data_IF_885113732732
#
_entry.id   IF_885113732732
#
_cell.length_a   1.000
_cell.length_b   1.000
_cell.length_c   1.000
_cell.angle_alpha   90.00
_cell.angle_beta   90.00
_cell.angle_gamma   90.00
#
_symmetry.space_group_name_H-M   'P 1'
#
loop_
_entity.id
_entity.type
_entity.pdbx_description
1 polymer ?
#
# COMPACT_ATOMS: atom_id res chain seq x y z
N UNK A 1 -29.57 -2.32 14.40
CA UNK A 1 -29.05 -3.48 14.01
C UNK A 1 -29.18 -3.82 12.82
N UNK A 2 -27.86 -3.50 12.44
CA UNK A 2 -27.51 -4.19 10.63
C UNK A 2 -26.06 -4.49 10.78
N UNK A 3 -25.47 -6.20 10.51
CA UNK A 3 -24.70 -6.68 10.85
C UNK A 3 -24.27 -6.73 8.95
N UNK A 4 -23.53 -5.79 8.63
CA UNK A 4 -23.43 -5.68 7.05
C UNK A 4 -21.85 -5.88 6.99
N UNK A 5 -21.91 -7.64 7.15
CA UNK A 5 -20.86 -8.10 6.32
C UNK A 5 -19.58 -7.80 6.87
N UNK A 6 -19.46 -8.35 8.58
CA UNK A 6 -17.83 -8.09 8.84
C UNK A 6 -16.74 -7.57 8.00
N UNK A 7 -16.67 -6.13 7.50
CA UNK A 7 -16.06 -5.37 7.09
C UNK A 7 -14.46 -5.69 6.99
N UNK A 8 -13.59 -5.81 6.11
CA UNK A 8 -12.56 -5.96 5.96
C UNK A 8 -12.20 -7.74 6.37
N UNK A 9 -12.63 -8.62 5.91
CA UNK A 9 -12.69 -10.20 6.00
C UNK A 9 -11.01 -10.23 5.84
N UNK A 10 -9.91 -9.76 6.40
CA UNK A 10 -8.74 -9.49 6.89
C UNK A 10 -8.47 -9.58 5.22
N UNK A 11 -8.38 -7.55 4.99
CA UNK A 11 -7.90 -6.85 4.39
C UNK A 11 -6.26 -6.53 4.74
N UNK A 12 -6.00 -7.85 5.23
CA UNK A 12 -4.51 -7.71 6.17
C UNK A 12 -4.26 -9.09 6.31
N UNK A 13 -5.00 -10.40 6.86
CA UNK A 13 -4.08 -11.48 7.37
C UNK A 13 -2.52 -11.19 7.85
N UNK A 14 -2.42 -10.22 8.05
CA UNK A 14 -1.01 -9.86 8.57
C UNK A 14 0.07 -8.74 7.49
N UNK A 15 -0.61 -8.25 6.92
CA UNK A 15 -0.04 -7.84 5.00
C UNK A 15 -0.18 -9.62 4.69
N UNK A 16 0.24 -10.20 3.38
CA UNK A 16 -0.02 -11.30 3.43
C UNK A 16 1.38 -12.34 3.46
N UNK A 17 2.57 -11.56 3.97
CA UNK A 17 3.63 -12.09 4.28
C UNK A 17 4.66 -10.33 5.06
N UNK A 18 4.52 -10.26 6.31
CA UNK A 18 5.58 -9.41 7.05
C UNK A 18 6.72 -9.10 6.28
N UNK A 19 6.95 -8.45 5.25
CA UNK A 19 8.16 -7.27 4.59
C UNK A 19 7.78 -5.81 4.78
N UNK A 20 9.10 -5.14 5.33
CA UNK A 20 9.16 -3.84 5.36
C UNK A 20 8.37 -3.00 4.39
N UNK A 21 7.62 -2.15 4.88
CA UNK A 21 6.38 -1.38 4.37
C UNK A 21 5.91 -0.46 4.78
N UNK A 22 6.02 0.78 4.89
CA UNK A 22 5.19 2.09 6.05
C UNK A 22 3.85 2.19 5.40
N UNK A 23 3.05 2.47 6.20
CA UNK A 23 1.87 2.65 6.08
C UNK A 23 1.22 3.70 5.67
N UNK A 24 0.80 4.26 4.24
CA UNK A 24 0.42 5.41 3.81
C UNK A 24 -0.88 5.37 3.68
N UNK A 25 -1.88 5.95 4.52
CA UNK A 25 -3.55 5.81 4.32
C UNK A 25 -3.85 6.37 3.00
N UNK A 26 -4.79 6.24 2.25
CA UNK A 26 -5.76 6.98 1.03
C UNK A 26 -7.25 7.03 1.20
N UNK A 27 -7.43 8.22 1.47
CA UNK A 27 -9.01 8.30 1.40
C UNK A 27 -10.20 7.34 1.02
N UNK A 28 -10.79 6.56 1.40
CA UNK A 28 -11.80 6.22 0.46
C UNK A 28 -13.25 6.50 0.51
N UNK A 29 -13.62 6.99 -0.89
CA UNK A 29 -15.09 7.51 -1.00
C UNK A 29 -15.68 6.30 -0.91
N UNK A 30 -16.96 6.38 -0.59
CA UNK A 30 -18.19 5.47 -0.07
C UNK A 30 -18.65 4.74 -1.05
N UNK A 31 -18.92 3.46 -1.64
CA UNK A 31 -19.59 3.07 -2.61
C UNK A 31 -21.30 3.26 -2.38
N UNK A 32 -22.21 3.08 -3.50
CA UNK A 32 -23.36 3.72 -3.96
C UNK A 32 -23.85 2.16 -3.19
N UNK A 33 -25.32 1.95 -2.32
CA UNK A 33 -25.85 1.30 -1.61
C UNK A 33 -26.60 0.35 -2.19
N UNK A 34 -26.53 -0.83 -2.27
CA UNK A 34 -27.66 -1.64 -2.91
C UNK A 34 -28.88 -2.25 -1.79
N UNK A 35 -29.57 -1.94 -2.13
CA UNK A 35 -31.36 -2.91 -1.78
C UNK A 35 -31.34 -4.19 -1.87
N UNK A 36 -31.37 -5.50 -0.92
CA UNK A 36 -31.68 -6.73 -1.07
C UNK A 36 -32.62 -6.93 0.19
N UNK A 37 -33.98 -6.67 -0.60
CA UNK A 37 -35.57 -7.51 0.40
C UNK A 37 -35.45 -8.75 -0.42
N UNK A 38 -35.06 -9.86 0.09
CA UNK A 38 -35.53 -11.35 -0.43
C UNK A 38 -34.13 -11.94 -1.16
N UNK A 39 -34.39 -12.76 -0.04
CA UNK A 39 -33.59 -14.88 -0.75
C UNK A 39 -33.26 -15.42 0.46
N UNK A 40 -33.68 -16.51 0.66
CA UNK A 40 -33.53 -17.44 1.09
C UNK A 40 -32.43 -18.97 0.84
N UNK A 41 -31.28 -18.58 0.84
CA UNK A 41 -30.52 -19.53 0.28
C UNK A 41 -28.73 -18.79 0.67
N UNK A 42 -27.65 -19.38 0.60
CA UNK A 42 -26.36 -19.51 0.98
C UNK A 42 -25.88 -18.54 -0.94
N UNK A 43 -24.97 -17.50 -0.13
CA UNK A 43 -24.50 -17.03 -1.18
C UNK A 43 -23.30 -17.40 -1.54
N UNK A 44 -23.05 -17.22 -3.10
CA UNK A 44 -21.24 -17.33 -3.31
C UNK A 44 -20.86 -15.95 -3.55
N UNK A 45 -20.25 -15.32 -3.08
CA UNK A 45 -19.61 -13.85 -3.52
C UNK A 45 -18.33 -14.08 -3.71
N UNK A 46 -18.00 -13.68 -5.00
CA UNK A 46 -16.49 -13.78 -5.55
C UNK A 46 -15.97 -11.89 -5.64
N UNK A 47 -15.00 -11.96 -5.36
CA UNK A 47 -14.16 -10.54 -5.16
C UNK A 47 -13.16 -10.66 -5.63
N UNK A 48 -12.41 -9.79 -6.78
CA UNK A 48 -11.30 -9.39 -7.75
C UNK A 48 -10.78 -8.19 -6.89
N UNK A 49 -9.41 -8.47 -6.62
CA UNK A 49 -8.36 -6.79 -6.46
C UNK A 49 -7.20 -7.13 -7.25
N UNK A 50 -7.71 -5.34 -7.98
CA UNK A 50 -6.01 -5.79 -8.83
C UNK A 50 -4.63 -4.55 -8.28
N UNK A 51 -3.86 -5.45 -7.84
CA UNK A 51 -2.87 -4.68 -7.22
C UNK A 51 -1.86 -3.81 -8.26
N UNK A 52 -1.31 -2.61 -8.24
CA UNK A 52 -0.82 -1.98 -9.46
C UNK A 52 0.42 -1.78 -8.15
N UNK A 53 1.36 -2.24 -8.19
CA UNK A 53 2.17 -1.62 -7.67
C UNK A 53 3.87 -0.68 -8.40
N UNK A 54 3.75 0.22 -8.22
CA UNK A 54 4.99 1.39 -8.30
C UNK A 54 6.08 1.72 -7.95
N UNK A 55 7.07 1.29 -8.94
CA UNK A 55 8.65 1.26 -8.66
C UNK A 55 9.42 0.96 -7.14
N UNK A 56 9.95 -0.45 -7.91
CA UNK A 56 11.28 -0.72 -7.44
C UNK A 56 12.40 -1.25 -8.12
N UNK A 57 13.60 -0.90 -8.11
CA UNK A 57 14.33 -1.40 -8.91
C UNK A 57 15.07 -2.83 -9.36
N UNK A 58 14.60 -3.42 -8.60
CA UNK A 58 14.40 -5.03 -9.08
C UNK A 58 13.36 -5.66 -10.14
N UNK A 59 13.75 -6.42 -10.65
CA UNK A 59 12.44 -7.10 -11.59
C UNK A 59 11.28 -7.40 -10.36
N UNK A 60 10.15 -7.12 -10.01
CA UNK A 60 8.95 -7.65 -9.60
C UNK A 60 8.54 -8.89 -10.31
N UNK A 61 8.69 -9.97 -9.75
CA UNK A 61 7.82 -10.85 -10.23
C UNK A 61 6.79 -11.25 -10.64
N UNK A 62 6.01 -10.63 -11.76
CA UNK A 62 4.61 -10.35 -12.11
C UNK A 62 3.62 -9.95 -11.24
N UNK A 63 2.35 -9.37 -11.33
CA UNK A 63 1.47 -8.86 -11.00
C UNK A 63 0.71 -10.20 -10.64
N UNK A 64 0.49 -10.43 -9.26
CA UNK A 64 -0.40 -11.79 -9.20
C UNK A 64 -2.08 -11.52 -8.70
N UNK A 65 -3.00 -11.76 -9.91
CA UNK A 65 -4.39 -11.42 -9.35
C UNK A 65 -4.63 -12.04 -8.15
N UNK A 66 -5.39 -11.99 -7.27
CA UNK A 66 -5.65 -13.14 -5.86
C UNK A 66 -6.92 -12.80 -6.06
N UNK A 67 -7.61 -13.90 -6.49
CA UNK A 67 -9.22 -14.01 -6.52
C UNK A 67 -9.77 -15.07 -5.43
N UNK A 68 -10.62 -14.36 -4.71
CA UNK A 68 -11.37 -14.65 -3.56
C UNK A 68 -12.46 -15.32 -3.56
N UNK A 69 -12.93 -16.61 -3.34
CA UNK A 69 -14.38 -17.15 -3.43
C UNK A 69 -14.71 -17.10 -1.71
N UNK A 70 -15.52 -16.33 -1.35
CA UNK A 70 -16.19 -16.61 -0.27
C UNK A 70 -17.75 -17.24 -0.05
N UNK A 71 -17.55 -18.03 1.24
CA UNK A 71 -18.85 -18.53 1.79
C UNK A 71 -19.67 -18.37 2.51
N UNK A 72 -20.74 -17.34 2.63
CA UNK A 72 -21.48 -17.11 4.09
C UNK A 72 -22.45 -18.08 4.34
N UNK A 73 -22.88 -18.03 5.75
CA UNK A 73 -24.16 -18.88 5.96
C UNK A 73 -24.91 -17.81 6.15
N UNK A 74 -26.63 -18.11 6.72
CA UNK A 74 -27.45 -17.82 6.47
C UNK A 74 -27.79 -16.22 7.56
N UNK A 75 -26.82 -16.64 8.39
CA UNK A 75 -26.66 -14.78 8.93
C UNK A 75 -25.63 -13.88 8.69
N UNK A 76 -25.35 -14.17 7.12
CA UNK A 76 -23.89 -13.51 6.46
C UNK A 76 -22.86 -13.17 7.39
N UNK A 77 -22.37 -14.89 7.91
CA UNK A 77 -21.05 -14.78 8.48
C UNK A 77 -20.12 -15.53 7.52
N UNK A 78 -18.90 -15.24 7.87
CA UNK A 78 -17.80 -15.85 6.81
C UNK A 78 -17.74 -17.20 7.19
N UNK A 79 -18.17 -18.10 6.58
CA UNK A 79 -17.66 -19.76 6.89
C UNK A 79 -16.54 -20.36 6.24
N UNK A 80 -15.82 -20.07 5.26
CA UNK A 80 -14.85 -20.10 4.79
C UNK A 80 -14.56 -19.10 3.83
N UNK A 81 -13.18 -19.03 2.82
CA UNK A 81 -12.79 -18.56 1.98
C UNK A 81 -11.62 -19.41 1.08
N UNK A 82 -11.68 -19.26 -0.39
CA UNK A 82 -10.74 -19.84 -0.84
C UNK A 82 -9.88 -18.55 -1.59
N UNK A 83 -7.81 -18.76 -1.54
CA UNK A 83 -7.45 -17.93 -2.39
C UNK A 83 -6.54 -18.66 -3.75
N UNK A 84 -7.17 -18.44 -4.76
CA UNK A 84 -6.69 -18.81 -6.35
C UNK A 84 -5.31 -18.31 -6.58
N UNK A 85 -4.55 -18.95 -6.98
CA UNK A 85 -3.56 -18.49 -8.06
C UNK A 85 -4.39 -17.99 -9.66
N UNK A 86 -4.79 -17.08 -10.50
CA UNK A 86 -5.60 -16.82 -11.15
C UNK A 86 -4.72 -17.48 -12.37
N UNK A 87 -3.09 -17.59 -12.65
CA UNK A 87 -2.40 -18.30 -13.62
C UNK A 87 -2.36 -19.38 -14.05
N UNK A 88 -2.42 -20.07 -12.32
CA UNK A 88 -2.82 -22.20 -12.57
C UNK A 88 -3.90 -22.26 -12.21
N UNK A 89 -5.17 -21.50 -12.28
CA UNK A 89 -6.49 -21.81 -12.05
C UNK A 89 -6.96 -22.63 -10.80
N UNK A 90 -5.71 -22.94 -9.40
CA UNK A 90 -5.61 -23.81 -8.79
C UNK A 90 -5.79 -23.19 -6.75
N UNK A 91 -6.28 -23.51 -6.48
CA UNK A 91 -6.62 -23.02 -4.76
C UNK A 91 -4.87 -23.11 -4.08
N UNK A 92 -4.84 -21.86 -4.16
CA UNK A 92 -3.24 -21.82 -3.28
C UNK A 92 -4.13 -21.98 -1.48
N UNK A 93 -4.33 -21.41 -1.18
CA UNK A 93 -4.87 -21.59 0.16
C UNK A 93 -6.67 -21.37 0.60
N UNK A 94 -7.05 -22.55 1.40
CA UNK A 94 -8.49 -22.41 2.11
C UNK A 94 -8.55 -22.39 3.89
N UNK A 95 -9.40 -21.21 4.00
CA UNK A 95 -9.82 -20.53 4.67
C UNK A 95 -10.92 -21.38 5.66
N UNK A 96 -11.21 -21.84 6.93
CA UNK A 96 -12.84 -22.11 7.29
C UNK A 96 -12.58 -21.35 8.53
N UNK A 97 -14.10 -21.17 8.90
CA UNK A 97 -14.41 -19.82 10.25
C UNK A 97 -14.94 -20.87 11.16
N UNK A 98 -14.98 -20.88 12.27
CA UNK A 98 -15.77 -21.96 13.28
C UNK A 98 -15.80 -20.76 14.59
N UNK A 99 -17.29 -20.58 14.61
CA UNK A 99 -17.74 -19.93 15.61
C UNK A 99 -18.62 -20.57 16.55
N UNK A 100 -17.75 -20.03 18.10
CA UNK A 100 -18.43 -20.89 18.80
C UNK A 100 -19.57 -20.24 19.85
N UNK A 101 -20.03 -21.05 20.85
CA UNK A 101 -21.66 -20.23 21.25
C UNK A 101 -20.79 -18.72 22.31
N UNK A 102 -19.83 -18.75 22.86
CA UNK A 102 -18.86 -17.86 23.93
C UNK A 102 -18.61 -16.50 22.62
N UNK A 103 -19.03 -16.98 21.32
CA UNK A 103 -18.51 -15.47 20.63
C UNK A 103 -16.99 -15.59 20.29
N UNK A 104 -16.15 -16.82 20.32
CA UNK A 104 -14.98 -16.88 19.77
C UNK A 104 -15.03 -17.36 18.46
N UNK A 105 -13.76 -16.95 17.45
CA UNK A 105 -14.23 -17.33 15.99
C UNK A 105 -12.43 -18.08 15.81
N UNK A 106 -12.90 -19.15 15.12
CA UNK A 106 -11.43 -20.37 15.22
C UNK A 106 -11.22 -19.92 14.05
N UNK A 107 -9.91 -19.36 13.18
CA UNK A 107 -9.93 -19.91 11.71
C UNK A 107 -8.87 -20.49 11.76
N UNK A 108 -9.18 -21.93 11.11
CA UNK A 108 -8.24 -22.92 10.99
C UNK A 108 -7.93 -22.60 8.76
N UNK A 109 -6.36 -22.72 8.73
CA UNK A 109 -6.40 -23.25 7.25
C UNK A 109 -6.61 -24.78 7.07
N UNK A 110 -7.32 -25.14 6.02
CA UNK A 110 -7.71 -26.40 5.91
C UNK A 110 -6.96 -26.87 5.12
N UNK A 111 -6.10 -25.99 3.71
CA UNK A 111 -5.42 -26.19 2.63
C UNK A 111 -4.54 -24.99 2.84
N UNK A 112 -3.69 -26.04 1.89
CA UNK A 112 -2.14 -24.71 1.50
C UNK A 112 -1.60 -25.40 0.52
N UNK A 113 -1.55 -24.75 -0.56
CA UNK A 113 -0.54 -25.59 -1.26
C UNK A 113 1.19 -25.70 -1.11
N UNK A 114 1.19 -24.69 0.31
CA UNK A 114 2.40 -24.93 1.14
C UNK A 114 2.21 -25.97 2.08
N UNK A 115 2.97 -26.93 2.94
CA UNK A 115 2.78 -27.48 3.93
C UNK A 115 3.24 -26.77 5.14
N UNK A 116 2.05 -25.65 5.50
CA UNK A 116 2.70 -25.07 6.84
C UNK A 116 0.81 -25.04 6.87
N UNK A 117 0.47 -25.68 7.94
CA UNK A 117 -1.25 -25.41 8.82
C UNK A 117 -0.83 -24.33 9.60
N UNK A 118 -1.47 -23.42 9.22
CA UNK A 118 -1.71 -22.05 10.54
C UNK A 118 -3.45 -22.38 11.18
N UNK A 119 -3.40 -22.12 12.17
CA UNK A 119 -4.74 -21.80 13.25
C UNK A 119 -4.87 -20.36 13.70
N UNK A 120 -5.78 -19.68 13.81
CA UNK A 120 -5.91 -18.27 14.24
C UNK A 120 -7.01 -18.19 15.59
N UNK A 121 -7.12 -18.10 16.53
CA UNK A 121 -8.14 -18.15 17.33
C UNK A 121 -8.76 -16.29 17.81
N UNK A 122 -9.34 -16.26 17.75
CA UNK A 122 -9.49 -14.82 17.44
C UNK A 122 -10.95 -14.66 18.50
N UNK A 123 -10.86 -13.38 19.56
CA UNK A 123 -11.75 -13.39 20.35
C UNK A 123 -12.67 -12.35 20.46
N UNK A 124 -14.36 -12.50 20.68
CA UNK A 124 -15.22 -11.50 20.17
C UNK A 124 -15.05 -11.40 18.77
N UNK A 125 -16.19 -10.41 18.97
CA UNK A 125 -16.73 -9.57 17.71
C UNK A 125 -15.47 -8.06 17.35
N UNK A 126 -14.49 -7.34 18.43
CA UNK A 126 -13.96 -6.72 18.31
C UNK A 126 -12.58 -7.24 18.23
N UNK A 127 -12.13 -8.39 18.06
CA UNK A 127 -11.21 -9.19 17.88
C UNK A 127 -9.68 -8.42 19.15
N UNK A 128 -10.52 -8.70 19.98
CA UNK A 128 -9.71 -8.47 21.49
C UNK A 128 -8.19 -8.98 21.62
N UNK A 129 -8.30 -10.77 21.13
CA UNK A 129 -6.96 -11.36 21.46
C UNK A 129 -6.90 -12.24 20.60
N UNK A 130 -5.85 -12.34 19.73
CA UNK A 130 -5.39 -12.79 18.59
C UNK A 130 -4.54 -14.25 18.57
N UNK A 131 -4.52 -15.19 18.15
CA UNK A 131 -2.93 -16.79 18.80
C UNK A 131 -3.28 -16.97 17.54
N UNK A 132 -1.46 -16.89 17.06
CA UNK A 132 -1.51 -17.85 15.99
C UNK A 132 -0.70 -19.13 16.31
N UNK A 133 -0.84 -20.08 16.26
CA UNK A 133 -0.63 -21.24 15.69
C UNK A 133 -0.20 -21.67 15.25
N UNK A 134 0.99 -22.70 14.87
CA UNK A 134 1.45 -23.67 13.63
C UNK A 134 1.85 -24.82 13.83
N UNK A 135 1.98 -25.52 12.48
CA UNK A 135 2.22 -26.78 12.72
C UNK A 135 1.19 -28.27 12.91
N UNK A 136 1.53 -29.54 13.20
CA UNK A 136 0.09 -30.02 13.77
C UNK A 136 -0.08 -30.19 15.29
N UNK A 137 1.19 -29.61 15.85
CA UNK A 137 1.26 -29.53 17.43
C UNK A 137 0.75 -28.56 17.66
N UNK A 138 -0.48 -27.09 17.11
CA UNK A 138 -0.63 -26.09 17.22
C UNK A 138 0.13 -25.39 17.96
N UNK A 139 1.58 -25.16 17.83
CA UNK A 139 2.87 -24.71 19.01
C UNK A 139 2.41 -23.15 18.80
N UNK A 140 2.37 -22.13 19.67
CA UNK A 140 2.13 -21.20 19.72
C UNK A 140 3.49 -20.17 18.88
N UNK A 141 3.09 -19.42 18.35
CA UNK A 141 4.29 -18.14 17.33
C UNK A 141 4.19 -17.03 17.43
N UNK A 142 2.89 -16.29 17.37
CA UNK A 142 2.05 -15.35 17.92
C UNK A 142 1.34 -14.90 18.91
N UNK A 143 1.02 -14.00 19.77
CA UNK A 143 -0.42 -13.60 20.50
C UNK A 143 -0.55 -12.46 20.27
N UNK A 144 -1.45 -11.65 20.18
CA UNK A 144 -2.05 -10.04 20.33
C UNK A 144 -2.94 -9.85 20.48
N UNK A 145 -2.59 -9.08 22.01
CA UNK A 145 -3.76 -8.35 22.70
C UNK A 145 -4.34 -6.65 21.99
N UNK A 146 -5.18 -6.47 21.57
CA UNK A 146 -6.08 -5.71 20.82
C UNK A 146 -6.65 -4.92 21.93
N UNK A 147 -6.31 -3.30 22.46
CA UNK A 147 -7.98 -2.56 22.98
C UNK A 147 -8.11 -1.67 22.18
N UNK A 148 -9.41 -1.03 22.75
CA UNK A 148 -10.19 0.05 22.17
C UNK A 148 -10.82 0.98 23.06
N UNK A 149 -11.10 2.23 22.35
CA UNK A 149 -11.88 3.30 23.18
C UNK A 149 -13.45 3.14 22.19
N UNK A 150 -14.39 2.87 23.63
CA UNK A 150 -15.76 3.23 22.52
C UNK A 150 -15.95 1.84 21.00
N UNK A 151 -14.84 1.01 21.45
CA UNK A 151 -15.33 -0.68 20.94
C UNK A 151 -14.90 -0.09 19.27
N UNK A 152 -14.59 0.96 18.82
CA UNK A 152 -14.36 1.31 17.75
C UNK A 152 -12.95 1.86 17.39
N UNK A 153 -11.87 2.78 17.97
CA UNK A 153 -11.04 2.65 17.93
C UNK A 153 -9.85 2.40 18.45
N UNK A 154 -9.19 1.71 18.04
CA UNK A 154 -7.57 0.79 18.72
C UNK A 154 -6.74 1.91 19.50
N UNK A 155 -6.79 1.41 20.77
CA UNK A 155 -5.84 2.90 21.73
C UNK A 155 -4.40 1.36 22.02
N UNK A 156 -4.50 -0.04 22.03
CA UNK A 156 -3.04 -0.22 22.19
C UNK A 156 -3.39 -1.99 21.12
N UNK A 157 -1.89 -2.05 20.84
CA UNK A 157 -1.87 -3.65 20.24
C UNK A 157 -0.75 -3.72 20.90
N UNK A 158 -0.97 -5.00 21.53
CA UNK A 158 0.28 -5.79 22.40
C UNK A 158 0.83 -7.12 22.06
N UNK A 159 1.93 -7.55 20.85
CA UNK A 159 2.27 -8.69 20.84
C UNK A 159 3.59 -9.19 20.96
N UNK A 160 3.07 -10.31 21.79
CA UNK A 160 3.97 -11.36 22.31
C UNK A 160 4.42 -12.37 21.54
N UNK A 161 5.29 -12.78 21.75
CA UNK A 161 6.43 -14.08 21.07
C UNK A 161 5.71 -15.51 21.92
N UNK A 162 6.44 -16.53 21.48
CA UNK A 162 5.92 -17.75 21.37
C UNK A 162 6.31 -18.11 22.98
N UNK A 163 7.07 -17.56 23.41
CA UNK A 163 7.33 -17.38 25.29
C UNK A 163 6.61 -16.73 25.99
N UNK A 164 5.59 -15.48 25.38
CA UNK A 164 4.60 -15.00 26.02
C UNK A 164 5.47 -13.44 26.93
N UNK A 165 6.52 -12.87 26.18
CA UNK A 165 7.13 -11.94 25.78
C UNK A 165 6.71 -11.21 25.15
N UNK A 166 6.79 -10.07 25.38
CA UNK A 166 6.31 -8.57 24.89
C UNK A 166 7.32 -7.93 23.68
N UNK A 167 6.83 -8.87 22.59
CA UNK A 167 8.11 -8.27 21.55
C UNK A 167 8.02 -6.91 21.14
N UNK A 168 6.24 -6.54 20.40
CA UNK A 168 6.18 -5.10 20.10
C UNK A 168 4.89 -4.85 20.69
N UNK A 169 4.93 -3.38 21.47
CA UNK A 169 3.59 -2.52 21.69
C UNK A 169 3.46 -1.56 20.88
N UNK A 170 2.29 -1.40 20.71
CA UNK A 170 1.67 0.10 19.30
C UNK A 170 0.78 0.33 20.51
N UNK A 171 0.94 1.78 21.02
CA UNK A 171 -0.19 2.35 21.56
C UNK A 171 -0.43 3.68 20.56
N UNK A 172 -1.66 3.97 20.84
CA UNK A 172 -2.44 5.07 20.34
C UNK A 172 -3.34 5.81 20.92
N UNK A 173 -3.32 7.69 20.14
CA UNK A 173 -3.96 8.34 20.83
C UNK A 173 -3.95 9.06 20.22
N UNK A 174 -5.51 9.99 20.48
CA UNK A 174 -6.62 10.33 19.87
C UNK A 174 -6.92 11.81 20.18
N UNK A 175 -7.09 12.91 19.38
CA UNK A 175 -7.90 14.18 19.62
C UNK A 175 -9.00 13.62 20.21
N UNK A 176 -10.23 14.63 20.34
CA UNK A 176 -11.72 14.80 20.96
C UNK A 176 -12.62 14.06 19.63
N UNK A 177 -12.41 14.80 18.96
CA UNK A 177 -12.93 14.09 17.45
C UNK A 177 -12.33 13.44 16.81
N UNK A 178 -11.70 12.06 17.58
CA UNK A 178 -11.15 11.30 17.25
C UNK A 178 -10.29 10.78 15.74
N UNK A 179 -9.61 11.98 15.91
CA UNK A 179 -8.14 11.90 14.66
C UNK A 179 -6.47 11.20 15.39
N UNK A 180 -6.22 10.57 15.28
CA UNK A 180 -4.90 9.89 15.40
C UNK A 180 -3.55 11.05 15.46
N UNK A 181 -3.56 11.53 16.74
CA UNK A 181 -2.15 12.43 17.17
C UNK A 181 -1.11 11.70 17.66
N UNK A 182 -1.02 10.63 17.78
CA UNK A 182 -0.15 9.82 17.92
C UNK A 182 0.17 8.33 18.15
N UNK A 183 1.36 7.97 17.36
CA UNK A 183 1.58 6.45 17.50
C UNK A 183 2.91 6.10 18.09
N UNK A 184 2.64 5.21 19.39
CA UNK A 184 4.17 4.93 20.08
C UNK A 184 4.16 3.60 19.26
N UNK A 185 5.59 3.09 19.04
CA UNK A 185 5.99 1.70 18.89
C UNK A 185 7.59 1.36 20.33
N UNK A 186 6.85 0.74 21.16
CA UNK A 186 7.78 0.18 21.58
C UNK A 186 8.63 -1.48 21.80
N UNK A 187 9.91 -1.32 21.40
CA UNK A 187 10.27 -3.12 21.27
C UNK A 187 10.91 -3.64 22.69
N UNK A 188 10.28 -4.57 23.76
CA UNK A 188 10.64 -5.28 24.56
C UNK A 188 10.45 -3.99 26.10
N UNK A 189 9.47 -3.07 25.57
CA UNK A 189 8.65 -2.61 26.36
C UNK A 189 9.44 -1.16 26.93
N UNK A 190 10.24 -0.70 25.22
CA UNK A 190 11.35 0.40 25.43
C UNK A 190 10.33 1.19 24.31
N UNK A 191 10.36 2.30 23.85
CA UNK A 191 9.91 3.19 22.73
C UNK A 191 11.16 3.25 21.86
N UNK A 192 11.06 2.97 20.60
CA UNK A 192 11.85 3.15 20.10
C UNK A 192 11.70 3.99 18.55
N UNK A 193 10.30 3.72 18.06
CA UNK A 193 9.86 4.75 16.84
C UNK A 193 8.20 5.32 17.25
N UNK A 194 8.18 6.58 17.23
CA UNK A 194 6.67 7.50 17.22
C UNK A 194 6.57 8.41 15.98
N UNK A 195 5.05 7.98 15.97
CA UNK A 195 4.24 9.01 14.85
C UNK A 195 4.06 10.06 15.39
N UNK A 196 4.04 11.58 15.45
CA UNK A 196 3.33 12.51 15.89
C UNK A 196 2.85 13.33 14.79
N UNK A 197 1.42 13.46 14.97
CA UNK A 197 0.27 13.87 13.72
C UNK A 197 -0.27 15.55 14.39
N UNK A 198 -0.66 16.54 13.51
CA UNK A 198 -0.91 17.88 13.58
C UNK A 198 -1.86 17.88 12.45
N UNK A 199 -3.29 18.78 13.39
CA UNK A 199 -4.33 18.99 12.27
C UNK A 199 -4.53 20.30 12.65
N UNK A 200 -5.49 21.36 11.69
CA UNK A 200 -6.00 22.52 11.94
C UNK A 200 -7.26 22.65 12.39
N UNK A 201 -7.65 23.68 12.60
CA UNK A 201 -9.23 23.39 13.18
C UNK A 201 -10.28 22.77 12.23
N UNK A 202 -9.73 22.94 11.15
CA UNK A 202 -11.25 21.89 10.33
C UNK A 202 -10.77 20.61 10.69
N UNK A 203 -10.13 20.00 11.09
CA UNK A 203 -9.50 18.42 10.87
C UNK A 203 -9.01 18.59 9.76
N UNK A 204 -8.20 19.05 8.60
CA UNK A 204 -7.26 18.28 7.92
C UNK A 204 -5.53 18.48 8.62
N UNK A 205 -5.11 17.09 7.78
CA UNK A 205 -3.64 17.00 8.61
C UNK A 205 -3.26 18.07 7.97
N UNK A 206 -2.32 18.51 8.70
CA UNK A 206 -1.47 19.85 8.65
C UNK A 206 0.14 19.60 8.37
N UNK A 207 0.55 18.17 9.44
CA UNK A 207 1.45 17.85 9.49
C UNK A 207 1.43 16.67 10.23
N UNK A 208 3.07 15.99 10.13
CA UNK A 208 3.50 14.86 11.16
C UNK A 208 5.02 14.55 11.15
N UNK A 209 5.38 14.22 12.23
CA UNK A 209 6.74 13.84 12.78
C UNK A 209 6.97 12.11 12.93
N UNK A 210 7.69 12.05 12.31
CA UNK A 210 8.63 10.30 12.37
C UNK A 210 9.51 9.91 13.62
N UNK A 211 9.86 9.62 14.59
CA UNK A 211 11.38 9.32 14.74
C UNK A 211 11.28 7.98 14.94
N UNK A 212 12.97 7.59 14.95
CA UNK A 212 13.21 6.51 14.91
C UNK A 212 14.44 6.33 15.81
N UNK A 213 14.50 6.14 17.24
CA UNK A 213 15.68 6.19 18.18
C UNK A 213 16.57 5.30 18.03
N UNK A 214 16.41 3.49 17.17
CA UNK A 214 17.12 2.80 16.96
C UNK A 214 19.05 2.80 15.68
N UNK A 215 17.64 4.26 14.82
CA UNK A 215 19.05 4.63 13.61
C UNK A 215 19.90 5.66 13.99
N UNK A 216 19.95 6.21 15.57
CA UNK A 216 20.39 8.01 15.72
C UNK A 216 20.00 8.70 14.95
N UNK A 217 19.04 8.87 14.01
CA UNK A 217 19.04 9.01 12.57
C UNK A 217 17.62 10.35 13.06
N UNK A 218 17.62 11.39 13.38
CA UNK A 218 16.73 12.57 13.31
C UNK A 218 15.36 11.96 12.55
N UNK A 219 14.43 12.50 13.58
CA UNK A 219 12.98 11.94 12.93
C UNK A 219 13.10 12.59 11.37
N UNK A 220 11.75 11.74 10.45
CA UNK A 220 11.37 12.59 9.38
C UNK A 220 10.16 13.69 9.99
N UNK A 221 10.34 15.07 9.66
CA UNK A 221 8.99 15.90 10.25
C UNK A 221 8.70 16.18 8.23
N UNK A 222 7.20 15.84 8.29
CA UNK A 222 6.33 16.52 7.42
C UNK A 222 5.12 17.78 7.52
N UNK A 223 5.51 18.45 7.59
CA UNK A 223 4.46 19.77 7.00
C UNK A 223 3.36 19.96 5.99
N UNK A 224 2.63 20.36 6.26
CA UNK A 224 1.66 20.26 4.86
C UNK A 224 1.09 21.79 5.12
N UNK A 225 1.96 22.64 4.06
CA UNK A 225 1.41 24.02 4.05
C UNK A 225 0.53 24.43 3.21
N UNK A 226 -0.85 24.71 3.53
CA UNK A 226 -1.47 25.91 2.80
C UNK A 226 -1.33 26.86 2.19
N UNK A 227 -1.29 27.21 1.29
CA UNK A 227 -1.05 29.08 0.68
C UNK A 227 -1.86 29.39 0.63
N UNK A 228 -2.32 31.32 0.61
CA UNK A 228 -3.21 31.23 0.54
C UNK A 228 -4.74 31.28 -0.67
N UNK A 229 -3.71 30.61 -1.99
CA UNK A 229 -4.57 29.84 -3.31
C UNK A 229 -4.75 28.33 -2.84
N UNK A 230 -5.02 28.07 -1.52
CA UNK A 230 -5.39 26.56 -1.17
C UNK A 230 -4.64 25.47 -1.58
N UNK A 231 -3.30 26.01 -2.16
CA UNK A 231 -2.19 24.78 -3.07
C UNK A 231 -1.57 24.17 -1.88
N UNK A 232 -1.14 23.44 -1.88
CA UNK A 232 -1.29 22.35 -1.05
C UNK A 232 0.41 21.84 -0.98
N UNK A 233 1.44 22.66 -0.18
CA UNK A 233 3.36 22.49 -0.46
C UNK A 233 3.28 21.28 0.55
N UNK A 234 3.84 20.09 0.40
CA UNK A 234 4.43 19.05 1.53
C UNK A 234 5.79 19.53 2.21
N UNK A 235 6.62 19.63 3.06
CA UNK A 235 7.65 19.81 3.33
C UNK A 235 8.15 18.66 4.06
N UNK A 236 8.75 17.76 3.61
CA UNK A 236 9.62 16.67 4.10
C UNK A 236 11.15 17.08 4.34
N UNK A 237 11.25 17.27 5.90
CA UNK A 237 12.35 17.50 6.78
C UNK A 237 13.05 16.19 6.45
N UNK A 238 13.82 15.28 5.85
CA UNK A 238 14.74 13.87 5.45
C UNK A 238 16.32 14.90 6.30
N UNK A 239 16.55 14.38 7.33
CA UNK A 239 18.08 14.53 7.60
C UNK A 239 18.50 13.05 6.96
N UNK A 240 19.59 13.36 6.15
CA UNK A 240 20.52 13.03 5.02
C UNK A 240 21.62 13.47 5.32
N UNK A 241 22.37 12.99 6.94
CA UNK A 241 23.85 13.48 7.44
C UNK A 241 23.79 14.64 7.92
N UNK A 242 22.69 14.95 8.77
CA UNK A 242 22.47 15.88 9.38
C UNK A 242 22.23 17.50 8.54
N UNK A 243 21.58 17.28 7.34
CA UNK A 243 20.94 18.08 6.45
C UNK A 243 19.81 18.44 6.45
N UNK A 244 18.92 19.27 6.77
CA UNK A 244 17.55 19.23 6.57
C UNK A 244 17.27 19.71 5.27
N UNK A 245 16.82 18.92 4.08
CA UNK A 245 16.14 18.58 3.22
C UNK A 245 14.45 18.93 3.19
N UNK A 246 14.27 19.78 2.63
CA UNK A 246 12.95 19.76 1.72
C UNK A 246 12.37 19.84 0.91
N UNK A 247 11.42 18.79 0.84
CA UNK A 247 10.64 18.96 -0.58
C UNK A 247 9.52 20.22 -0.78
N UNK A 248 9.37 20.66 -2.25
CA UNK A 248 8.03 21.56 -2.02
C UNK A 248 7.39 21.16 -3.72
N UNK A 249 5.55 21.06 -3.36
CA UNK A 249 5.63 20.16 -4.71
C UNK A 249 4.25 21.29 -4.72
N UNK A 250 4.22 21.75 -6.52
CA UNK A 250 2.94 22.27 -7.50
C UNK A 250 2.21 21.96 -7.76
N UNK A 251 1.14 22.20 -8.23
CA UNK A 251 -0.08 21.23 -8.34
C UNK A 251 -0.58 22.05 -9.37
N UNK A 252 -1.43 21.77 -10.88
CA UNK A 252 -2.07 22.52 -11.67
C UNK A 252 -3.42 22.54 -11.23
N UNK A 253 -4.27 23.07 -11.78
CA UNK A 253 -6.00 22.96 -11.91
C UNK A 253 -6.85 21.73 -11.70
N UNK A 254 -6.23 20.87 -12.32
CA UNK A 254 -6.60 19.48 -12.21
C UNK A 254 -6.21 18.82 -11.42
N UNK A 255 -5.44 19.14 -9.94
CA UNK A 255 -4.69 18.83 -8.82
C UNK A 255 -3.57 18.03 -9.02
N UNK A 256 -3.02 17.23 -10.92
CA UNK A 256 -2.00 16.87 -11.02
C UNK A 256 -0.57 17.82 -10.69
N UNK A 257 0.42 16.81 -9.96
CA UNK A 257 1.72 17.26 -9.37
C UNK A 257 2.41 17.33 -10.57
N UNK A 258 2.61 18.88 -10.94
CA UNK A 258 3.46 19.91 -12.11
C UNK A 258 5.00 19.64 -11.72
N UNK A 259 5.21 19.97 -10.47
CA UNK A 259 6.72 20.18 -10.36
C UNK A 259 6.94 19.98 -8.70
N UNK A 260 8.09 19.55 -8.28
CA UNK A 260 8.65 19.00 -6.99
C UNK A 260 10.45 19.31 -7.14
N UNK A 261 10.12 20.48 -5.71
CA UNK A 261 11.66 21.02 -5.43
C UNK A 261 12.40 20.50 -4.52
N UNK A 262 13.35 19.91 -4.36
CA UNK A 262 14.54 19.65 -3.51
C UNK A 262 15.01 20.76 -2.67
N UNK A 263 15.27 21.43 -1.63
CA UNK A 263 15.72 22.67 -1.20
C UNK A 263 16.45 21.99 0.09
N UNK A 264 17.82 22.58 0.12
CA UNK A 264 18.01 22.58 1.40
C UNK A 264 18.48 23.51 2.74
N UNK A 265 19.22 23.20 4.09
CA UNK A 265 19.09 24.04 4.75
C UNK A 265 19.34 25.39 4.62
N UNK A 266 19.67 25.57 3.71
CA UNK A 266 20.14 27.32 3.19
C UNK A 266 19.30 27.56 2.09
N UNK A 267 18.28 27.20 2.03
CA UNK A 267 17.29 27.78 1.30
C UNK A 267 17.40 27.22 -0.38
N UNK A 268 18.78 26.72 -0.91
CA UNK A 268 19.17 26.76 -2.19
C UNK A 268 18.11 25.06 -3.02
N UNK A 269 18.22 25.27 -3.94
CA UNK A 269 17.09 24.31 -5.03
C UNK A 269 18.53 23.04 -5.23
N UNK A 270 18.48 22.22 -4.90
CA UNK A 270 19.52 20.58 -4.61
C UNK A 270 19.12 19.92 -6.37
N UNK A 271 17.57 19.59 -6.06
CA UNK A 271 17.22 19.13 -7.19
C UNK A 271 15.52 19.49 -7.38
N UNK A 272 15.13 19.46 -8.80
CA UNK A 272 13.50 19.44 -9.25
C UNK A 272 12.98 18.67 -10.13
N UNK A 273 12.15 18.38 -9.98
CA UNK A 273 11.16 17.23 -10.66
C UNK A 273 10.08 17.82 -11.39
N UNK A 274 9.68 18.09 -12.87
CA UNK A 274 8.97 18.49 -13.40
C UNK A 274 8.33 17.32 -14.26
N UNK A 275 7.00 17.82 -14.20
CA UNK A 275 5.89 16.98 -14.68
C UNK A 275 4.91 17.47 -16.02
N UNK A 276 4.77 17.03 -16.77
CA UNK A 276 4.35 17.23 -17.70
C UNK A 276 3.16 16.71 -18.30
N UNK A 277 1.55 16.66 -18.16
CA UNK A 277 0.61 16.26 -18.89
C UNK A 277 0.05 16.66 -20.29
N UNK A 278 -0.81 15.82 -20.49
CA UNK A 278 -1.57 15.75 -21.78
C UNK A 278 -2.59 16.82 -21.14
N UNK A 279 -4.26 16.64 -22.02
CA UNK A 279 -5.39 17.12 -22.27
C UNK A 279 -6.27 15.77 -20.94
N UNK A 280 -5.93 14.83 -21.34
CA UNK A 280 -6.71 13.91 -20.71
C UNK A 280 -6.06 13.56 -19.21
N UNK A 281 -4.67 14.24 -18.76
CA UNK A 281 -4.55 14.28 -17.93
C UNK A 281 -3.53 12.73 -17.35
N UNK A 282 -2.97 12.55 -18.52
CA UNK A 282 -1.33 11.17 -18.82
C UNK A 282 -0.50 11.85 -18.72
N UNK A 283 0.55 11.29 -17.93
CA UNK A 283 2.38 12.20 -17.85
C UNK A 283 2.91 11.69 -19.09
N UNK A 284 3.14 12.98 -20.04
CA UNK A 284 4.17 12.47 -21.61
C UNK A 284 5.29 13.07 -20.88
N UNK A 285 5.81 13.61 -19.60
CA UNK A 285 6.95 13.90 -19.35
C UNK A 285 7.50 14.21 -18.39
N UNK A 286 8.38 13.23 -17.61
CA UNK A 286 9.51 13.35 -16.48
C UNK A 286 10.81 14.47 -16.54
N UNK A 287 10.66 15.46 -16.04
CA UNK A 287 12.01 15.85 -16.28
C UNK A 287 12.83 15.79 -14.95
N UNK A 288 14.43 15.80 -14.30
CA UNK A 288 14.86 15.49 -13.60
C UNK A 288 16.21 16.89 -13.94
N UNK A 289 16.18 18.01 -12.95
CA UNK A 289 16.67 18.94 -12.70
C UNK A 289 17.70 19.08 -12.02
N UNK A 290 19.60 18.83 -11.98
CA UNK A 290 19.97 19.13 -10.98
C UNK A 290 21.23 20.03 -10.98
N UNK A 291 21.22 21.03 -10.18
CA UNK A 291 22.45 22.14 -10.37
C UNK A 291 21.65 23.00 -11.92
N UNK A 292 20.69 23.43 -11.90
CA UNK A 292 20.16 23.97 -13.20
C UNK A 292 20.12 23.37 -14.75
N UNK A 293 20.42 22.00 -14.74
CA UNK A 293 20.79 21.18 -15.52
C UNK A 293 20.04 19.64 -15.87
N UNK A 294 18.98 19.93 -16.61
CA UNK A 294 18.68 18.28 -17.06
C UNK A 294 19.63 17.04 -16.78
N UNK A 295 19.23 16.15 -15.99
CA UNK A 295 19.93 15.36 -15.59
C UNK A 295 19.22 14.17 -16.55
N UNK A 296 18.28 14.05 -16.36
CA UNK A 296 16.93 12.64 -16.57
C UNK A 296 15.89 13.40 -17.00
N UNK A 297 15.51 12.63 -18.22
CA UNK A 297 14.34 12.91 -18.61
C UNK A 297 13.47 11.48 -19.12
N UNK A 298 12.13 11.42 -19.20
CA UNK A 298 11.53 10.39 -19.34
C UNK A 298 10.21 11.01 -19.80
N UNK A 299 10.05 10.30 -21.23
CA UNK A 299 9.25 10.79 -22.50
C UNK A 299 8.36 10.07 -22.49
N UNK A 300 6.62 9.91 -22.69
CA UNK A 300 5.74 8.92 -22.34
C UNK A 300 4.83 8.95 -23.76
N UNK A 301 4.59 8.13 -24.34
CA UNK A 301 2.93 8.38 -25.25
C UNK A 301 2.16 7.23 -24.60
N UNK A 302 1.09 8.01 -25.28
CA UNK A 302 -0.03 6.65 -25.39
C UNK A 302 -0.84 6.80 -26.62
N UNK A 303 -2.25 5.53 -26.22
CA UNK A 303 -2.60 5.22 -27.50
C UNK A 303 -3.98 6.10 -27.15
N UNK A 304 -5.49 5.77 -27.86
CA UNK A 304 -6.64 6.94 -27.33
C UNK A 304 -7.08 5.94 -26.66
N UNK A 305 -6.80 5.24 -26.31
CA UNK A 305 -7.52 3.79 -24.84
C UNK A 305 -6.78 4.44 -23.71
N UNK A 306 -5.61 5.50 -23.70
CA UNK A 306 -4.44 5.80 -23.16
C UNK A 306 -3.74 4.41 -22.41
N UNK A 307 -3.66 3.73 -22.94
CA UNK A 307 -2.51 2.64 -22.94
C UNK A 307 -1.46 3.32 -23.46
N UNK A 308 0.35 2.96 -22.68
CA UNK A 308 1.30 3.85 -23.11
C UNK A 308 1.91 3.04 -24.04
N UNK A 309 2.14 3.55 -24.92
CA UNK A 309 2.89 2.49 -26.20
C UNK A 309 4.34 3.08 -26.46
N UNK A 310 4.68 3.98 -25.82
CA UNK A 310 6.40 4.48 -26.06
C UNK A 310 6.68 4.80 -24.50
N UNK A 311 7.91 4.69 -23.92
CA UNK A 311 8.71 5.10 -22.99
C UNK A 311 10.06 5.50 -23.66
N UNK A 312 10.74 6.24 -23.28
CA UNK A 312 12.15 7.06 -23.47
C UNK A 312 12.76 7.51 -22.16
N UNK A 313 14.04 6.70 -22.35
CA UNK A 313 14.57 7.52 -21.20
C UNK A 313 16.28 8.12 -21.58
N UNK A 314 16.33 9.46 -21.28
CA UNK A 314 17.33 10.09 -21.79
C UNK A 314 18.17 10.50 -20.22
N UNK A 315 19.47 10.59 -19.83
CA UNK A 315 20.12 10.76 -19.35
C UNK A 315 21.14 11.67 -19.77
N UNK A 316 21.62 12.40 -18.85
CA UNK A 316 22.78 13.32 -19.42
C UNK A 316 24.01 12.81 -19.36
N UNK A 317 24.89 12.71 -20.32
CA UNK A 317 26.54 12.20 -20.50
C UNK A 317 26.96 12.95 -21.89
N UNK A 318 28.67 13.27 -20.72
CA UNK A 318 29.26 14.11 -21.39
C UNK A 318 28.93 16.06 -21.54
N UNK A 319 27.57 16.04 -20.79
CA UNK A 319 27.30 17.54 -21.65
C UNK A 319 26.03 17.51 -21.94
N UNK A 320 25.59 16.46 -22.94
CA UNK A 320 24.14 16.17 -24.09
C UNK A 320 23.49 15.50 -22.90
N UNK A 321 22.43 15.72 -23.00
CA UNK A 321 20.89 14.43 -22.73
C UNK A 321 20.87 13.83 -23.89
N UNK A 322 21.21 12.88 -23.62
CA UNK A 322 21.18 11.21 -24.67
C UNK A 322 20.30 10.26 -24.53
N UNK A 323 19.80 9.73 -25.66
CA UNK A 323 18.71 8.45 -25.16
C UNK A 323 19.47 7.35 -24.56
N UNK A 324 19.16 6.99 -23.73
CA UNK A 324 19.55 5.53 -22.79
C UNK A 324 19.07 4.62 -23.25
N UNK A 325 17.59 4.36 -23.31
CA UNK A 325 16.78 2.92 -23.39
C UNK A 325 15.61 3.19 -23.69
N UNK A 326 15.08 2.74 -24.62
CA UNK A 326 13.31 2.77 -24.42
C UNK A 326 12.43 1.49 -24.80
N UNK A 327 11.22 1.67 -24.11
CA UNK A 327 10.51 0.29 -24.67
C UNK A 327 9.17 0.91 -25.43
N UNK A 328 9.03 -0.07 -26.38
CA UNK A 328 7.46 0.23 -26.97
C UNK A 328 6.75 -1.01 -26.89
N UNK A 329 5.64 -0.40 -26.70
CA UNK A 329 4.58 -1.48 -26.42
C UNK A 329 3.28 -1.84 -27.23
N UNK A 330 2.62 -2.51 -27.71
CA UNK A 330 1.71 -3.05 -28.90
C UNK A 330 0.22 -3.80 -27.98
N UNK A 331 -0.74 -3.37 -27.98
CA UNK A 331 -1.73 -3.89 -28.00
C UNK A 331 -2.69 -4.34 -29.02
N UNK A 332 -3.37 -5.63 -28.00
CA UNK A 332 -4.54 -5.94 -29.08
C UNK A 332 -5.97 -5.26 -28.85
N UNK A 333 -7.28 -5.58 -29.20
CA UNK A 333 -8.30 -4.52 -29.70
C UNK A 333 -9.07 -4.29 -28.06
N UNK A 334 -8.77 -5.74 -26.89
CA UNK A 334 -9.03 -5.51 -25.78
C UNK A 334 -8.44 -5.06 -24.64
N UNK A 335 -6.76 -3.79 -25.24
CA UNK A 335 -5.98 -3.18 -24.88
C UNK A 335 -5.41 -4.04 -23.75
N UNK A 336 -4.85 -5.28 -24.28
CA UNK A 336 -4.04 -6.23 -23.64
C UNK A 336 -2.97 -6.17 -24.43
N UNK A 337 -1.94 -6.24 -23.58
CA UNK A 337 -0.45 -6.22 -24.28
C UNK A 337 -0.24 -7.35 -24.83
N UNK A 338 0.41 -7.22 -26.22
CA UNK A 338 1.09 -8.54 -27.14
C UNK A 338 2.50 -8.33 -27.51
N UNK A 339 2.49 -6.85 -27.29
CA UNK A 339 4.28 -7.14 -27.52
C UNK A 339 5.10 -5.95 -26.84
N UNK A 340 6.26 -6.28 -26.50
CA UNK A 340 7.07 -5.26 -25.73
C UNK A 340 8.62 -5.65 -26.59
N UNK A 341 9.09 -4.41 -27.39
CA UNK A 341 10.17 -4.21 -27.78
C UNK A 341 11.04 -3.43 -26.72
N UNK A 342 12.29 -3.32 -26.02
CA UNK A 342 13.27 -2.95 -25.70
C UNK A 342 14.88 -2.84 -26.69
N UNK A 343 14.94 -1.72 -26.05
CA UNK A 343 16.40 -1.29 -26.85
C UNK A 343 16.89 -0.33 -25.67
N UNK A 344 18.44 -0.51 -25.79
CA UNK A 344 19.17 0.01 -24.42
C UNK A 344 20.79 0.08 -25.76
N UNK A 345 21.13 1.89 -24.96
CA UNK A 345 22.25 2.53 -26.09
C UNK A 345 23.48 1.54 -25.75
N UNK A 346 23.77 1.91 -24.03
CA UNK A 346 24.96 1.65 -23.35
C UNK A 346 25.34 0.07 -23.64
N UNK A 347 24.49 -0.64 -23.63
CA UNK A 347 25.04 -2.24 -24.10
C UNK A 347 24.66 -2.63 -25.51
N UNK A 348 23.91 -2.15 -26.59
CA UNK A 348 23.69 -2.69 -27.91
C UNK A 348 22.40 -3.76 -27.53
N UNK A 349 21.70 -3.79 -26.45
CA UNK A 349 20.90 -4.41 -25.96
C UNK A 349 19.41 -4.42 -27.15
N UNK A 350 19.32 -5.76 -27.42
CA UNK A 350 17.70 -5.11 -27.76
C UNK A 350 16.81 -6.67 -27.37
N UNK A 351 16.04 -6.27 -26.76
CA UNK A 351 15.12 -7.66 -26.66
C UNK A 351 13.34 -7.37 -27.15
N UNK A 352 12.88 -8.49 -27.36
CA UNK A 352 11.64 -8.22 -27.48
C UNK A 352 10.81 -9.25 -26.53
N UNK A 353 9.11 -9.03 -26.26
CA UNK A 353 8.64 -10.21 -25.93
C UNK A 353 7.15 -10.06 -26.66
N UNK A 354 7.11 -11.21 -27.00
CA UNK A 354 5.75 -11.55 -27.66
C UNK A 354 4.36 -12.55 -26.55
N UNK A 355 3.38 -12.12 -26.59
CA UNK A 355 2.54 -12.21 -25.43
C UNK A 355 1.29 -13.14 -26.72
N UNK A 356 1.03 -14.31 -26.19
CA UNK A 356 -0.64 -15.00 -26.84
C UNK A 356 -1.26 -15.25 -25.23
N UNK A 357 -2.76 -15.00 -25.25
CA UNK A 357 -4.05 -15.10 -24.66
C UNK A 357 -4.67 -16.19 -25.12
N UNK A 358 -4.44 -17.09 -24.63
CA UNK A 358 -5.30 -18.45 -24.85
C UNK A 358 -6.86 -18.21 -24.05
N UNK A 359 -7.39 -18.06 -24.28
CA UNK A 359 -9.23 -18.01 -23.88
C UNK A 359 -10.01 -19.21 -23.65
N UNK A 360 -9.52 -19.92 -22.52
CA UNK A 360 -10.36 -21.10 -22.08
C UNK A 360 -11.70 -20.67 -21.88
#
# INVERSE_FOLDING_TARGET
MKQFGLFASLLLLGSTLFGQAGVYDRDFKRPPSIDLDHLDSVKEVRISETWAGAMSREPIKKPGFLDIVAVLDTAQRLVSFDQYNPTASEVTDSYQFLYATDGKVRIEQVYSSTPKSHQWILRDSLLQEVKLLKGTKKKLKAHWIYTYRDDTLITSIVKYDKNGYVKYQYDYEYSEENQLTRKTIAERGKPTRWLEATYDDEGNLVGYRNDDDRKSQSGSQVAIVRDSSDQVSFVSYQSRRGENLRWEYEYNEAELLVKATLINAEGKEERCIEYLYDTEGNEVRKTIIEKKKEKQRRDLEYDEKGNVTAVRYYRRFMGNLDLTFYYFYTYDEAGRLIKKDYWNKDYGQRKRWDYEYVLY
#
